data_IF_832729212326
#
_entry.id   IF_832729212326
#
_cell.length_a   1.000
_cell.length_b   1.000
_cell.length_c   1.000
_cell.angle_alpha   90.00
_cell.angle_beta   90.00
_cell.angle_gamma   90.00
#
_symmetry.space_group_name_H-M   'P 1'
#
loop_
_entity.id
_entity.type
_entity.pdbx_description
1 polymer ?
#
# COMPACT_ATOMS: atom_id res chain seq x y z
N UNK A 1 -24.69 8.71 -2.61
CA UNK A 1 -23.70 8.38 -1.75
C UNK A 1 -23.19 6.49 -1.14
N UNK A 2 -22.09 6.77 -1.91
CA UNK A 2 -21.21 5.35 -1.46
C UNK A 2 -21.63 5.24 -0.42
N UNK A 3 -22.07 4.12 0.08
CA UNK A 3 -22.23 3.43 1.48
C UNK A 3 -20.53 3.16 2.05
N UNK A 4 -20.18 3.63 3.19
CA UNK A 4 -19.18 3.59 3.55
C UNK A 4 -18.41 1.92 3.95
N UNK A 5 -17.58 1.51 3.43
CA UNK A 5 -16.81 0.54 3.78
C UNK A 5 -16.48 0.21 5.21
N UNK A 6 -16.85 -0.81 5.73
CA UNK A 6 -16.20 -1.41 7.25
C UNK A 6 -15.09 -2.10 7.20
N UNK A 7 -15.00 -3.39 6.12
CA UNK A 7 -14.05 -3.76 5.96
C UNK A 7 -12.85 -3.54 5.24
N UNK A 8 -11.62 -3.13 5.97
CA UNK A 8 -10.51 -2.60 4.89
C UNK A 8 -9.41 -3.98 4.90
N UNK A 9 -9.02 -3.98 3.96
CA UNK A 9 -7.76 -5.20 2.67
C UNK A 9 -6.44 -4.90 3.23
N UNK A 10 -5.83 -5.86 3.98
CA UNK A 10 -4.41 -5.58 4.47
C UNK A 10 -3.65 -5.83 2.74
N UNK A 11 -4.26 -6.84 1.62
CA UNK A 11 -3.91 -7.21 0.62
C UNK A 11 -5.01 -6.93 -0.38
N UNK A 12 -4.98 -5.72 -1.64
CA UNK A 12 -5.43 -5.58 -3.01
C UNK A 12 -6.64 -7.08 -3.34
N UNK A 13 -8.01 -6.11 -3.68
CA UNK A 13 -8.91 -7.11 -3.96
C UNK A 13 -8.82 -8.02 -5.22
N UNK A 14 -7.67 -7.44 -6.22
CA UNK A 14 -6.99 -8.58 -7.18
C UNK A 14 -5.83 -9.47 -7.49
N UNK A 15 -5.10 -8.83 -5.90
CA UNK A 15 -4.28 -9.74 -6.17
C UNK A 15 -4.75 -10.90 -5.25
N UNK A 16 -5.90 -11.09 -4.67
CA UNK A 16 -6.41 -12.27 -3.76
C UNK A 16 -7.04 -13.14 -4.80
N UNK A 17 -7.69 -12.73 -5.86
CA UNK A 17 -8.26 -13.28 -6.99
C UNK A 17 -7.17 -14.26 -7.77
N UNK A 18 -6.17 -14.13 -7.58
CA UNK A 18 -5.07 -15.10 -8.22
C UNK A 18 -4.55 -15.99 -7.52
N UNK A 19 -4.75 -15.74 -6.48
CA UNK A 19 -4.37 -16.97 -5.68
C UNK A 19 -5.26 -17.74 -4.56
N UNK A 20 -6.61 -17.71 -5.20
CA UNK A 20 -8.15 -18.28 -4.72
C UNK A 20 -8.05 -19.25 -5.90
N UNK A 21 -8.65 -20.24 -5.29
CA UNK A 21 -9.36 -21.19 -6.24
C UNK A 21 -10.91 -21.00 -6.90
N UNK A 22 -11.16 -21.94 -7.80
CA UNK A 22 -12.74 -21.00 -8.21
C UNK A 22 -13.61 -21.04 -7.27
N UNK A 23 -13.69 -21.44 -5.94
CA UNK A 23 -14.62 -21.14 -5.02
C UNK A 23 -14.11 -19.87 -4.80
N UNK A 24 -13.35 -19.16 -4.52
CA UNK A 24 -12.71 -18.16 -3.92
C UNK A 24 -12.28 -18.52 -2.65
N UNK A 25 -11.72 -20.01 -2.41
CA UNK A 25 -10.77 -20.04 -1.38
C UNK A 25 -9.12 -20.40 -1.40
N UNK A 26 -8.97 -20.43 -0.23
CA UNK A 26 -7.28 -19.83 0.41
C UNK A 26 -6.57 -21.30 0.66
N UNK A 27 -5.86 -21.88 0.42
CA UNK A 27 -4.72 -22.77 1.29
C UNK A 27 -3.93 -21.76 2.14
N UNK A 28 -3.81 -22.14 3.53
CA UNK A 28 -2.94 -21.13 4.17
C UNK A 28 -2.22 -22.32 4.58
N UNK A 29 -1.11 -21.70 4.59
CA UNK A 29 0.11 -22.63 5.21
C UNK A 29 0.67 -21.32 6.30
N UNK A 30 0.13 -22.20 7.64
CA UNK A 30 0.91 -21.84 9.01
C UNK A 30 2.11 -21.83 9.27
N UNK A 31 2.88 -20.89 9.58
CA UNK A 31 4.78 -20.96 9.62
C UNK A 31 4.96 -21.63 10.85
N UNK A 32 4.33 -21.22 12.19
CA UNK A 32 4.41 -21.67 13.23
C UNK A 32 4.71 -23.42 13.29
N UNK A 33 3.41 -24.46 12.95
CA UNK A 33 3.60 -25.49 12.33
C UNK A 33 3.82 -26.34 11.25
N UNK A 34 4.27 -25.24 10.65
CA UNK A 34 4.69 -25.66 9.33
C UNK A 34 3.94 -26.46 8.62
N UNK A 35 2.63 -26.44 8.27
CA UNK A 35 2.20 -27.09 7.24
C UNK A 35 0.50 -26.58 6.84
N UNK A 36 0.18 -26.86 6.00
CA UNK A 36 -1.18 -26.43 5.09
C UNK A 36 -2.76 -26.37 6.21
N UNK A 37 -2.77 -25.66 6.78
CA UNK A 37 -4.21 -25.62 7.66
C UNK A 37 -5.16 -26.65 6.99
N UNK A 38 -6.01 -27.34 7.35
CA UNK A 38 -7.05 -28.31 6.97
C UNK A 38 -8.27 -28.19 6.01
N UNK A 39 -8.61 -26.69 6.65
CA UNK A 39 -9.80 -26.12 6.15
C UNK A 39 -9.73 -24.84 5.42
N UNK A 40 -9.89 -24.98 4.18
CA UNK A 40 -9.27 -23.54 3.25
C UNK A 40 -9.87 -22.55 3.84
N UNK A 41 -9.88 -21.16 3.32
CA UNK A 41 -10.39 -20.00 4.27
C UNK A 41 -10.42 -18.89 3.22
N UNK A 42 -11.38 -18.58 3.27
CA UNK A 42 -12.38 -17.08 2.53
C UNK A 42 -11.13 -16.15 2.69
N UNK A 43 -10.39 -15.38 1.45
CA UNK A 43 -9.83 -14.09 1.68
C UNK A 43 -10.53 -13.12 2.95
N UNK A 44 -11.38 -12.93 2.91
CA UNK A 44 -12.34 -12.62 4.06
C UNK A 44 -11.74 -12.79 5.46
N UNK A 45 -11.31 -13.67 5.46
CA UNK A 45 -10.92 -14.52 7.07
C UNK A 45 -9.95 -14.19 7.42
N UNK A 46 -9.19 -13.90 6.62
CA UNK A 46 -7.24 -13.72 7.00
C UNK A 46 -7.16 -12.49 6.22
N UNK A 47 -7.38 -12.08 5.23
CA UNK A 47 -7.07 -10.46 5.30
C UNK A 47 -7.63 -8.91 5.29
N UNK A 48 -8.71 -9.13 5.70
CA UNK A 48 -9.67 -8.07 6.49
C UNK A 48 -9.29 -7.39 7.62
N UNK A 49 -10.00 -6.42 8.30
CA UNK A 49 -9.83 -6.01 9.52
C UNK A 49 -11.11 -4.79 9.19
N UNK A 50 -12.08 -4.89 10.24
CA UNK A 50 -12.79 -3.94 10.66
C UNK A 50 -12.73 -2.80 10.52
N UNK A 51 -12.56 -1.86 10.43
CA UNK A 51 -12.62 -0.36 10.58
C UNK A 51 -10.73 0.27 10.16
N UNK A 52 -10.04 -0.33 10.15
CA UNK A 52 -8.44 -0.22 9.87
C UNK A 52 -8.21 0.69 9.87
N UNK A 53 -8.89 1.35 8.50
CA UNK A 53 -8.63 2.42 7.49
C UNK A 53 -9.84 3.50 7.95
N UNK A 54 -10.71 3.94 8.93
CA UNK A 54 -11.62 4.59 9.25
C UNK A 54 -10.98 5.23 10.06
N UNK A 55 -10.68 6.83 10.04
CA UNK A 55 -10.07 8.27 10.78
C UNK A 55 -11.40 8.69 10.96
N UNK A 56 -10.80 9.72 12.47
CA UNK A 56 -11.37 10.63 12.53
C UNK A 56 -11.09 11.83 12.02
N UNK A 57 -12.18 12.69 11.15
CA UNK A 57 -12.08 13.94 10.36
C UNK A 57 -13.02 14.78 10.80
N UNK A 58 -12.81 15.37 12.14
CA UNK A 58 -13.92 16.71 12.17
C UNK A 58 -15.31 16.03 13.00
N UNK A 59 -15.09 15.22 14.07
CA UNK A 59 -15.83 14.20 14.45
C UNK A 59 -16.48 12.83 13.71
N UNK A 60 -16.16 12.96 12.01
CA UNK A 60 -16.55 11.78 11.95
C UNK A 60 -15.56 11.02 11.04
N UNK A 61 -15.91 9.52 11.27
CA UNK A 61 -14.91 8.59 10.85
C UNK A 61 -15.14 8.73 9.35
N UNK A 62 -14.11 9.14 8.88
CA UNK A 62 -14.47 8.59 7.30
C UNK A 62 -13.02 7.80 6.71
N UNK A 63 -13.60 7.61 4.82
CA UNK A 63 -13.27 6.42 4.50
C UNK A 63 -11.51 6.52 3.68
N UNK A 64 -11.28 7.67 3.54
CA UNK A 64 -10.94 8.58 2.70
C UNK A 64 -9.88 7.74 2.33
N UNK A 65 -8.85 7.24 3.31
CA UNK A 65 -7.41 6.06 2.96
C UNK A 65 -7.99 4.67 2.68
N UNK A 66 -9.26 4.45 2.32
CA UNK A 66 -10.18 3.20 1.73
C UNK A 66 -9.56 3.96 0.37
N UNK A 67 -10.79 5.02 0.01
CA UNK A 67 -10.90 5.52 -1.26
C UNK A 67 -9.05 5.37 -2.14
N UNK A 68 -8.55 6.21 -1.31
CA UNK A 68 -6.64 6.02 -1.93
C UNK A 68 -5.91 5.01 -2.15
N UNK A 69 -6.78 3.43 -1.83
CA UNK A 69 -6.03 2.37 -1.84
C UNK A 69 -7.07 1.99 -2.94
N UNK A 70 -8.52 2.25 -3.17
CA UNK A 70 -9.30 1.83 -4.08
C UNK A 70 -9.21 2.76 -5.56
N UNK A 71 -8.41 3.86 -5.49
CA UNK A 71 -7.36 4.46 -6.77
C UNK A 71 -6.42 3.90 -7.41
N UNK A 72 -5.32 3.58 -5.80
CA UNK A 72 -4.17 2.60 -6.63
C UNK A 72 -4.42 1.31 -6.98
N UNK A 73 -5.38 1.08 -5.98
CA UNK A 73 -5.52 -0.37 -6.34
C UNK A 73 -6.30 -0.95 -7.60
N UNK A 74 -6.52 -0.34 -8.25
CA UNK A 74 -8.07 0.31 -9.50
C UNK A 74 -6.59 0.62 -10.56
N UNK A 75 -5.48 1.27 -10.58
CA UNK A 75 -4.18 1.50 -11.84
C UNK A 75 -3.61 0.32 -11.47
N UNK A 76 -3.16 -0.09 -10.08
CA UNK A 76 -2.43 -1.16 -10.29
C UNK A 76 -2.51 -2.50 -11.13
N UNK A 77 -4.34 -2.98 -10.71
CA UNK A 77 -4.97 -4.07 -11.14
C UNK A 77 -5.00 -3.93 -12.86
N UNK A 78 -4.94 -2.69 -13.42
CA UNK A 78 -4.98 -2.84 -14.99
C UNK A 78 -3.98 -2.70 -15.56
N UNK A 79 -2.46 -2.50 -14.78
CA UNK A 79 -1.25 -2.63 -15.25
C UNK A 79 -0.77 -4.13 -15.12
N UNK A 80 -1.22 -4.70 -13.93
CA UNK A 80 -1.17 -6.17 -14.00
C UNK A 80 -1.53 -7.65 -14.96
N UNK A 81 -2.87 -6.83 -14.73
CA UNK A 81 -3.41 -7.48 -15.93
C UNK A 81 -2.88 -7.08 -17.40
N UNK A 82 -2.96 -5.79 -17.72
CA UNK A 82 -1.79 -5.92 -19.04
C UNK A 82 -0.52 -6.64 -19.39
N UNK A 83 -0.28 -6.72 -18.08
CA UNK A 83 1.40 -7.55 -18.62
C UNK A 83 1.24 -8.67 -18.35
N UNK A 84 0.60 -9.76 -17.29
CA UNK A 84 -0.31 -10.75 -17.90
C UNK A 84 -0.75 -11.22 -18.82
N UNK A 85 -1.54 -10.55 -19.68
CA UNK A 85 -1.77 -10.08 -21.07
C UNK A 85 -0.35 -10.46 -22.35
N UNK A 86 -0.13 -9.21 -22.30
CA UNK A 86 0.85 -9.46 -23.30
C UNK A 86 2.20 -9.75 -22.89
N UNK A 87 2.46 -10.63 -21.84
CA UNK A 87 3.57 -11.35 -21.23
C UNK A 87 5.11 -10.39 -21.43
N UNK A 88 5.13 -8.86 -21.22
CA UNK A 88 6.03 -8.09 -21.29
C UNK A 88 5.83 -7.04 -20.89
N UNK A 89 7.02 -6.22 -20.04
CA UNK A 89 6.56 -5.10 -19.34
C UNK A 89 7.43 -4.31 -19.22
N UNK A 90 7.27 -2.80 -19.66
CA UNK A 90 7.62 -1.81 -20.12
C UNK A 90 8.67 -1.01 -18.92
N UNK A 91 9.37 -0.22 -18.76
CA UNK A 91 10.28 0.57 -17.50
C UNK A 91 9.45 1.32 -16.68
N UNK A 92 8.08 2.00 -17.34
CA UNK A 92 6.78 2.70 -16.21
C UNK A 92 6.09 1.19 -15.62
N UNK A 93 5.50 0.15 -16.38
CA UNK A 93 5.32 -0.78 -15.89
C UNK A 93 5.91 -1.62 -14.64
N UNK A 94 7.39 -1.31 -14.78
CA UNK A 94 8.42 -2.22 -13.71
C UNK A 94 7.93 -1.44 -12.94
N UNK A 95 8.10 0.22 -12.66
CA UNK A 95 8.37 1.01 -11.76
C UNK A 95 6.80 1.02 -10.57
N UNK A 96 5.55 0.16 -11.50
CA UNK A 96 4.46 0.19 -11.08
C UNK A 96 4.71 -1.04 -10.38
N UNK A 97 4.93 -1.76 -10.70
CA UNK A 97 5.17 -3.44 -9.65
C UNK A 97 6.10 -3.27 -8.81
N UNK A 98 7.14 -2.55 -8.86
CA UNK A 98 7.88 -2.20 -7.70
C UNK A 98 6.89 -1.64 -6.78
N UNK A 99 6.20 -0.48 -7.06
CA UNK A 99 5.44 0.11 -6.29
C UNK A 99 4.24 -0.37 -5.09
N UNK A 100 3.86 -1.11 -6.59
CA UNK A 100 3.01 -2.54 -5.79
C UNK A 100 3.38 -3.49 -4.94
N UNK A 101 4.47 -3.83 -4.88
CA UNK A 101 5.05 -4.99 -3.99
C UNK A 101 5.75 -4.01 -2.57
N UNK A 102 6.66 -2.86 -2.75
CA UNK A 102 6.41 -1.92 -1.38
C UNK A 102 5.17 -1.30 -1.23
N UNK A 103 3.94 -1.13 -1.64
CA UNK A 103 2.64 -1.02 -1.35
C UNK A 103 2.24 -2.02 -0.23
N UNK A 104 2.16 -3.23 -1.01
CA UNK A 104 1.43 -4.64 -0.03
C UNK A 104 2.33 -4.83 1.48
N UNK A 105 3.44 -4.58 1.22
CA UNK A 105 5.15 -4.79 2.39
C UNK A 105 4.16 -3.66 3.51
N UNK A 106 4.04 -2.70 2.95
CA UNK A 106 3.41 -1.52 3.83
C UNK A 106 2.09 -1.80 4.13
N UNK A 107 1.48 -2.03 3.50
CA UNK A 107 -0.24 -2.77 4.34
C UNK A 107 -0.35 -3.38 5.37
N UNK A 108 0.53 -4.26 5.78
CA UNK A 108 0.49 -5.24 6.74
C UNK A 108 0.70 -5.16 7.74
N UNK A 109 -0.26 -5.71 8.85
CA UNK A 109 -0.46 -5.26 9.66
C UNK A 109 0.62 -5.38 10.96
N UNK A 110 1.65 -6.14 10.51
CA UNK A 110 3.09 -6.70 10.86
C UNK A 110 4.01 -5.46 10.98
N UNK A 111 3.77 -4.71 10.21
CA UNK A 111 4.60 -3.55 10.31
C UNK A 111 4.16 -2.22 10.63
N UNK A 112 2.96 -2.49 11.37
CA UNK A 112 1.87 -1.02 11.48
C UNK A 112 3.29 -0.18 12.38
N UNK A 113 4.01 -1.02 13.83
CA UNK A 113 4.20 -0.06 14.55
C UNK A 113 5.98 0.46 13.87
N UNK A 114 6.37 -0.27 13.18
CA UNK A 114 7.60 0.09 11.87
C UNK A 114 7.58 1.29 11.26
N UNK A 115 6.27 1.22 10.97
CA UNK A 115 5.83 2.47 9.87
C UNK A 115 5.43 3.53 10.66
N UNK A 116 5.20 3.44 11.52
CA UNK A 116 4.42 4.67 12.50
C UNK A 116 5.47 5.17 13.30
N UNK A 117 6.65 4.42 13.72
CA UNK A 117 7.65 5.03 13.53
C UNK A 117 8.79 5.86 13.15
N UNK A 118 8.86 5.24 11.76
CA UNK A 118 9.66 5.69 10.82
C UNK A 118 8.86 7.19 9.86
N UNK A 119 8.07 6.99 10.02
CA UNK A 119 7.06 8.43 9.84
C UNK A 119 6.49 10.03 10.95
N UNK A 120 6.66 9.07 11.75
CA UNK A 120 6.05 10.18 12.70
C UNK A 120 7.07 11.37 12.95
N UNK A 121 8.18 11.67 12.83
CA UNK A 121 9.44 12.62 12.74
C UNK A 121 9.46 13.62 11.58
N UNK A 122 9.22 12.82 10.43
CA UNK A 122 9.05 13.11 8.86
C UNK A 122 7.74 14.01 8.31
N UNK A 123 8.04 15.31 8.36
CA UNK A 123 6.68 16.06 7.71
C UNK A 123 6.36 15.60 6.33
N UNK A 124 5.19 15.35 5.80
CA UNK A 124 4.35 15.23 4.69
C UNK A 124 5.30 15.57 3.58
N UNK A 125 5.54 17.23 3.28
CA UNK A 125 6.17 17.62 2.65
C UNK A 125 7.51 17.35 2.55
N UNK A 126 8.41 16.72 3.38
CA UNK A 126 9.23 15.70 2.49
C UNK A 126 9.11 14.36 2.46
N UNK A 127 7.61 14.18 1.60
CA UNK A 127 7.01 12.70 1.25
C UNK A 127 6.28 13.06 -0.62
N UNK A 128 6.94 14.69 -0.50
CA UNK A 128 6.08 15.16 -1.88
C UNK A 128 4.68 15.58 -1.95
N UNK A 129 4.09 15.91 -0.72
CA UNK A 129 2.84 16.78 -0.52
C UNK A 129 2.68 17.78 0.44
N UNK A 130 2.80 18.61 -0.03
CA UNK A 130 2.13 20.07 0.72
C UNK A 130 0.71 20.06 1.17
N UNK A 131 0.84 20.65 2.39
CA UNK A 131 -0.62 20.93 2.80
C UNK A 131 -0.84 22.36 2.56
N UNK A 132 -1.82 22.50 1.96
CA UNK A 132 -2.21 24.24 1.78
C UNK A 132 -3.66 24.45 2.28
N UNK A 133 -3.76 25.55 2.75
CA UNK A 133 -5.10 26.04 3.13
C UNK A 133 -6.16 26.07 1.62
N UNK A 134 -7.24 25.93 2.20
CA UNK A 134 -8.66 25.48 1.21
C UNK A 134 -8.85 27.13 0.26
N UNK A 135 -8.69 27.89 1.36
CA UNK A 135 -9.00 29.59 0.97
C UNK A 135 -7.62 29.71 0.92
N UNK A 136 -7.10 30.71 -0.05
CA UNK A 136 -5.73 30.70 -0.65
C UNK A 136 -5.35 32.12 0.13
N UNK A 137 -6.39 32.95 0.97
CA UNK A 137 -6.15 34.21 1.68
C UNK A 137 -5.79 33.50 2.58
N UNK A 138 -6.30 32.56 3.59
CA UNK A 138 -5.94 32.01 4.70
C UNK A 138 -4.11 32.05 5.02
N UNK A 139 -3.88 32.60 5.95
CA UNK A 139 -2.23 32.40 6.11
C UNK A 139 -2.31 31.01 7.49
N UNK A 140 -1.52 30.32 6.92
CA UNK A 140 -1.68 28.91 8.21
C UNK A 140 0.01 29.03 8.79
N UNK A 141 -0.22 29.19 9.82
CA UNK A 141 1.01 28.86 10.17
C UNK A 141 1.66 27.60 11.09
N UNK A 142 2.88 27.95 10.69
CA UNK A 142 3.61 26.05 11.25
C UNK A 142 3.54 25.52 11.94
N UNK A 143 2.72 25.83 13.50
CA UNK A 143 2.03 25.16 14.24
C UNK A 143 0.67 24.40 13.47
N UNK A 144 0.05 24.80 13.13
CA UNK A 144 -1.07 24.52 12.60
C UNK A 144 -0.30 23.16 11.68
N UNK A 145 0.15 23.24 10.87
CA UNK A 145 1.09 22.46 10.00
C UNK A 145 1.54 21.16 10.98
N UNK A 146 2.39 21.93 12.15
CA UNK A 146 2.83 20.78 12.60
C UNK A 146 1.68 19.53 13.33
N UNK A 147 0.84 20.35 13.88
CA UNK A 147 0.08 19.83 14.24
C UNK A 147 -1.27 19.16 13.68
N UNK A 148 -1.48 19.07 12.21
CA UNK A 148 -1.77 18.48 11.25
C UNK A 148 -1.09 17.24 10.77
N UNK A 149 0.23 17.02 10.96
CA UNK A 149 1.34 16.15 10.53
C UNK A 149 1.66 15.27 11.58
N UNK A 150 0.79 15.41 13.14
CA UNK A 150 0.79 14.69 14.33
C UNK A 150 -0.55 13.69 13.95
N UNK A 151 -1.61 14.26 12.83
CA UNK A 151 -3.55 13.26 13.26
C UNK A 151 -2.90 11.86 11.96
N UNK A 152 -3.63 10.96 12.95
CA UNK A 152 -3.55 9.70 12.48
C UNK A 152 -3.62 9.64 11.02
N UNK A 153 -4.72 10.09 10.40
CA UNK A 153 -4.68 9.75 8.76
C UNK A 153 -3.64 10.44 8.12
N UNK A 154 -3.23 11.87 8.87
CA UNK A 154 -1.60 12.22 8.02
C UNK A 154 -0.44 11.31 8.27
N UNK A 155 -0.25 10.55 9.18
CA UNK A 155 0.75 9.46 9.57
C UNK A 155 -0.03 8.09 8.35
N UNK A 156 -0.95 7.76 8.48
CA UNK A 156 -1.30 6.86 7.18
C UNK A 156 -1.00 7.26 5.73
N UNK A 157 -1.49 8.48 5.72
CA UNK A 157 -1.30 9.03 4.06
C UNK A 157 1.12 8.66 4.06
N UNK A 158 1.16 9.25 5.18
CA UNK A 158 2.80 9.27 4.91
C UNK A 158 3.09 7.70 4.69
N UNK A 159 2.63 6.76 5.47
CA UNK A 159 2.66 5.22 5.32
C UNK A 159 2.48 5.27 3.55
N UNK A 160 1.48 5.42 3.03
CA UNK A 160 1.23 5.29 1.54
C UNK A 160 2.45 5.84 0.67
N UNK A 161 2.50 6.84 0.94
CA UNK A 161 3.69 7.72 0.51
C UNK A 161 5.60 7.57 0.26
N UNK A 162 5.49 6.43 1.74
CA UNK A 162 6.43 5.49 1.73
C UNK A 162 6.89 4.57 0.97
N UNK A 163 5.57 4.26 0.30
CA UNK A 163 5.67 2.82 -0.88
C UNK A 163 6.40 3.70 -2.03
N UNK A 164 6.28 5.07 -2.10
CA UNK A 164 6.17 5.53 -3.27
C UNK A 164 8.30 5.87 -3.30
N UNK A 165 8.63 6.10 -2.31
CA UNK A 165 9.86 6.89 -2.15
C UNK A 165 10.77 6.03 -2.95
N UNK A 166 11.64 4.37 -2.32
CA UNK A 166 11.94 3.94 -3.15
C UNK A 166 12.45 4.24 -4.82
N UNK A 167 10.68 4.89 -5.75
CA UNK A 167 10.65 5.22 -6.98
C UNK A 167 10.66 6.98 -7.22
N UNK A 168 10.73 7.63 -6.65
CA UNK A 168 11.02 8.92 -5.89
C UNK A 168 11.91 9.62 -6.01
N UNK A 169 12.96 8.90 -5.56
CA UNK A 169 14.67 9.18 -5.23
C UNK A 169 15.67 8.44 -6.46
N UNK A 170 15.90 9.16 -7.28
CA UNK A 170 17.07 8.64 -8.41
C UNK A 170 18.13 7.22 -7.97
N UNK A 171 18.63 7.94 -6.40
CA UNK A 171 20.06 6.66 -6.29
C UNK A 171 19.08 5.50 -5.96
N UNK A 172 17.57 4.90 -5.14
CA UNK A 172 17.47 4.09 -4.71
C UNK A 172 16.47 3.44 -5.74
N UNK A 173 16.19 4.68 -6.64
CA UNK A 173 15.68 3.44 -8.23
C UNK A 173 16.61 2.34 -8.95
N UNK A 174 18.05 3.40 -8.96
CA UNK A 174 19.22 2.57 -9.40
C UNK A 174 19.85 1.25 -8.60
N UNK A 175 19.49 1.47 -7.68
CA UNK A 175 19.93 0.36 -6.25
C UNK A 175 19.11 -0.71 -6.54
N UNK A 176 17.59 -0.15 -6.72
CA UNK A 176 16.01 -1.90 -6.85
C UNK A 176 16.35 -2.32 -8.22
N UNK A 177 16.75 -1.46 -9.42
CA UNK A 177 16.60 -2.00 -10.37
C UNK A 177 18.53 -2.77 -10.41
N UNK A 178 19.49 -2.30 -9.82
CA UNK A 178 20.49 -3.21 -9.26
C UNK A 178 20.11 -4.71 -8.64
N UNK A 179 19.41 -4.77 -7.90
CA UNK A 179 19.13 -5.79 -7.12
C UNK A 179 18.35 -6.57 -7.54
N UNK A 180 17.09 -6.24 -8.35
CA UNK A 180 16.48 -6.90 -8.88
C UNK A 180 16.86 -7.70 -10.01
N UNK A 181 17.53 -6.63 -11.24
CA UNK A 181 18.66 -7.54 -11.82
C UNK A 181 19.13 -8.68 -11.36
N UNK A 182 20.37 -8.89 -10.17
CA UNK A 182 21.23 -9.34 -10.05
C UNK A 182 19.89 -10.51 -9.23
N UNK A 183 19.25 -10.22 -8.98
CA UNK A 183 17.89 -11.70 -8.69
C UNK A 183 17.71 -12.60 -9.65
N UNK A 184 17.21 -11.44 -10.48
CA UNK A 184 16.83 -12.27 -11.85
C UNK A 184 17.76 -12.91 -12.53
N UNK A 185 19.51 -12.91 -12.69
CA UNK A 185 20.23 -12.86 -12.77
C UNK A 185 20.92 -14.25 -11.79
N UNK A 186 20.19 -15.07 -11.40
CA UNK A 186 19.99 -16.29 -10.98
C UNK A 186 20.71 -17.15 -12.12
N UNK A 187 21.82 -17.23 -12.44
CA UNK A 187 23.23 -18.21 -13.84
C UNK A 187 21.69 -19.38 -13.81
N UNK A 188 21.50 -19.50 -14.96
CA UNK A 188 21.50 -20.88 -15.79
C UNK A 188 22.22 -21.44 -15.67
N UNK A 189 22.74 -22.19 -15.35
CA UNK A 189 24.01 -22.87 -15.93
C UNK A 189 23.99 -24.02 -17.30
N UNK A 190 24.80 -23.49 -17.99
CA UNK A 190 24.89 -23.89 -19.42
C UNK A 190 26.25 -25.07 -18.88
#
# INVERSE_FOLDING_TARGET
MKEQSKRHQYIPKFLNKNFSDENNMLWVYNKESKRIISKMQSPKAIFFEDGRNLFDINGNKGDNIERMYEEVDTLLSKTLTKILKSQQMSGRELTWMIYLANLTKWRVPKVDDIAKNLVKDIPIEQLGLAIRPTDPDQKITQEVINNLNKKEIIQETKRILLSIQPISNEESLDEIIRIALSLFMIRVPL
#
